data_IF_792510568219
#
_entry.id   IF_792510568219
#
_cell.length_a   1.000
_cell.length_b   1.000
_cell.length_c   1.000
_cell.angle_alpha   90.00
_cell.angle_beta   90.00
_cell.angle_gamma   90.00
#
_symmetry.space_group_name_H-M   'P 1'
#
loop_
_entity.id
_entity.type
_entity.pdbx_description
1 polymer ?
#
# COMPACT_ATOMS: atom_id res chain seq x y z
N UNK A 1 -11.65 8.64 -5.14
CA UNK A 1 -9.88 8.03 -5.03
C UNK A 1 -9.85 6.92 -4.49
N UNK A 2 -8.83 5.59 -4.79
CA UNK A 2 -8.69 4.08 -3.74
C UNK A 2 -8.19 4.55 -2.40
N UNK A 3 -8.23 4.18 -1.64
CA UNK A 3 -7.57 3.87 -0.29
C UNK A 3 -6.35 3.29 -0.82
N UNK A 4 -5.34 3.69 -0.02
CA UNK A 4 -3.91 3.37 0.22
C UNK A 4 -3.41 3.03 1.20
N UNK A 5 -3.48 1.28 1.54
CA UNK A 5 -3.16 0.98 2.66
C UNK A 5 -1.29 0.34 2.55
N UNK A 6 -0.64 0.62 3.60
CA UNK A 6 0.49 -0.47 3.84
C UNK A 6 -0.10 -1.54 4.65
N UNK A 7 0.44 -2.76 4.10
CA UNK A 7 0.47 -3.65 5.77
C UNK A 7 1.43 -4.70 6.08
N UNK A 8 0.95 -4.96 7.36
CA UNK A 8 2.53 -5.85 7.52
C UNK A 8 2.30 -7.30 7.31
N UNK A 9 3.25 -7.68 7.44
CA UNK A 9 3.14 -9.14 7.24
C UNK A 9 2.53 -9.95 8.43
N UNK A 10 1.97 -9.75 9.08
CA UNK A 10 1.22 -10.10 10.22
C UNK A 10 -0.43 -9.84 10.03
N UNK A 11 -0.86 -8.97 9.19
CA UNK A 11 -2.27 -8.33 8.97
C UNK A 11 -2.42 -8.82 7.58
N UNK A 12 -1.56 -9.21 6.56
CA UNK A 12 -1.77 -10.08 5.58
C UNK A 12 -2.02 -11.56 5.90
N UNK A 13 -1.13 -12.20 6.93
CA UNK A 13 -1.59 -13.43 7.78
C UNK A 13 -2.74 -13.51 8.15
N UNK A 14 -2.94 -12.57 9.25
CA UNK A 14 -4.26 -12.66 9.70
C UNK A 14 -6.15 -12.59 8.60
N UNK A 15 -5.69 -11.60 7.98
CA UNK A 15 -6.68 -11.21 6.21
C UNK A 15 -6.51 -12.88 5.98
N UNK A 16 -5.38 -13.76 5.40
CA UNK A 16 -5.28 -15.16 5.07
C UNK A 16 -6.07 -16.25 5.84
N UNK A 17 -5.80 -15.72 6.97
CA UNK A 17 -6.29 -17.09 7.92
C UNK A 17 -7.95 -16.53 8.51
N UNK A 18 -8.28 -15.74 7.89
CA UNK A 18 -9.86 -15.03 8.41
C UNK A 18 -10.80 -16.26 7.12
N UNK A 19 -10.11 -16.64 5.89
CA UNK A 19 -10.21 -17.43 5.06
C UNK A 19 -10.94 -18.56 5.46
N UNK A 20 -11.76 -19.20 4.69
CA UNK A 20 -12.55 -20.95 5.41
C UNK A 20 -11.45 -21.91 5.48
N UNK A 21 -11.38 -22.48 6.51
CA UNK A 21 -10.34 -23.60 6.54
C UNK A 21 -10.33 -24.57 5.75
N UNK A 22 -9.11 -25.27 5.10
CA UNK A 22 -8.57 -26.09 3.85
C UNK A 22 -8.78 -25.15 2.72
N UNK A 23 -8.65 -23.66 2.79
CA UNK A 23 -8.72 -22.97 1.34
C UNK A 23 -6.93 -23.15 0.64
N UNK A 24 -7.21 -23.32 -0.63
CA UNK A 24 -5.97 -23.23 -1.35
C UNK A 24 -5.29 -22.22 -1.67
N UNK A 25 -3.95 -21.65 -1.41
CA UNK A 25 -3.43 -20.26 -1.56
C UNK A 25 -2.31 -20.62 -2.29
N UNK A 26 -1.88 -19.49 -3.42
CA UNK A 26 -0.99 -19.51 -4.19
C UNK A 26 -0.39 -18.25 -3.75
N UNK A 27 0.93 -17.90 -3.24
CA UNK A 27 1.59 -16.60 -3.04
C UNK A 27 2.15 -16.29 -4.05
N UNK A 28 1.98 -15.14 -4.76
CA UNK A 28 2.90 -14.55 -5.64
C UNK A 28 3.60 -13.58 -5.15
N UNK A 29 4.93 -13.40 -6.53
CA UNK A 29 5.29 -12.15 -6.18
C UNK A 29 5.22 -11.54 -7.72
N UNK A 30 5.00 -10.45 -7.80
CA UNK A 30 4.83 -9.71 -9.45
C UNK A 30 6.10 -9.42 -9.39
N UNK A 31 6.51 -9.68 -11.14
CA UNK A 31 8.11 -9.71 -11.21
C UNK A 31 7.88 -8.31 -12.34
N UNK A 32 8.96 -7.32 -12.47
CA UNK A 32 8.85 -6.14 -13.59
C UNK A 32 9.30 -6.90 -14.84
N UNK A 33 8.18 -6.59 -15.49
CA UNK A 33 8.58 -7.63 -17.37
C UNK A 33 9.74 -6.86 -17.68
N UNK A 34 10.00 -5.69 -17.57
CA UNK A 34 11.79 -5.22 -18.53
C UNK A 34 12.59 -5.85 -17.73
N UNK A 35 12.66 -6.40 -16.65
CA UNK A 35 14.15 -7.47 -15.75
C UNK A 35 13.59 -8.26 -15.29
N UNK A 36 12.60 -9.26 -16.11
CA UNK A 36 12.04 -10.48 -15.94
C UNK A 36 13.13 -11.68 -16.58
N UNK A 37 13.33 -11.56 -17.60
CA UNK A 37 14.16 -12.33 -18.40
C UNK A 37 14.98 -12.58 -17.65
N UNK A 38 16.45 -11.45 -17.47
CA UNK A 38 17.66 -11.78 -17.01
C UNK A 38 17.27 -12.29 -15.79
N UNK A 39 16.23 -11.83 -14.69
CA UNK A 39 16.12 -12.15 -13.38
C UNK A 39 15.26 -13.72 -12.80
N UNK A 40 14.64 -14.48 -14.18
CA UNK A 40 14.07 -15.50 -13.88
C UNK A 40 15.54 -16.96 -14.03
N UNK A 41 16.35 -16.58 -14.71
CA UNK A 41 17.45 -17.44 -14.47
C UNK A 41 17.98 -17.17 -13.11
N UNK A 42 18.22 -16.59 -12.64
CA UNK A 42 18.91 -16.39 -11.55
C UNK A 42 17.91 -16.41 -10.24
N UNK A 43 16.53 -16.68 -10.37
CA UNK A 43 15.36 -17.26 -9.58
C UNK A 43 15.21 -18.79 -10.03
N UNK A 44 15.60 -19.17 -11.06
CA UNK A 44 15.46 -20.60 -10.80
C UNK A 44 16.99 -21.07 -10.09
N UNK A 45 18.29 -21.00 -10.35
CA UNK A 45 19.42 -20.81 -9.46
C UNK A 45 19.15 -20.99 -8.12
N UNK A 46 18.07 -20.05 -7.38
CA UNK A 46 17.86 -19.73 -5.84
C UNK A 46 17.11 -21.13 -5.76
N UNK A 47 16.41 -21.83 -6.58
CA UNK A 47 15.57 -23.10 -6.20
C UNK A 47 14.15 -22.70 -6.60
N UNK A 48 13.59 -21.48 -6.96
CA UNK A 48 12.27 -21.23 -7.50
C UNK A 48 11.99 -22.39 -8.97
N UNK A 49 11.00 -23.09 -8.79
CA UNK A 49 10.34 -23.86 -9.99
C UNK A 49 9.85 -23.33 -10.64
N UNK A 50 8.78 -22.39 -10.79
CA UNK A 50 7.80 -22.11 -11.16
C UNK A 50 7.39 -20.16 -11.13
N UNK A 51 6.73 -20.07 -12.18
CA UNK A 51 6.00 -18.56 -12.50
C UNK A 51 4.33 -18.43 -12.90
N UNK A 52 3.93 -17.61 -12.80
CA UNK A 52 2.26 -17.46 -13.60
C UNK A 52 3.29 -16.73 -14.73
N UNK A 53 2.45 -16.69 -15.95
CA UNK A 53 2.42 -16.29 -17.03
C UNK A 53 1.00 -15.47 -17.44
N UNK A 54 0.38 -14.64 -17.47
CA UNK A 54 -0.93 -14.17 -17.63
C UNK A 54 -1.90 -15.09 -16.78
N UNK A 55 -1.43 -15.50 -15.73
CA UNK A 55 -2.57 -16.35 -15.04
C UNK A 55 -2.51 -17.83 -14.85
N UNK A 56 -1.50 -18.27 -16.07
CA UNK A 56 -0.99 -19.62 -16.52
C UNK A 56 0.12 -20.01 -15.80
N UNK A 57 0.08 -21.42 -14.72
CA UNK A 57 1.31 -21.85 -14.08
C UNK A 57 2.22 -22.39 -15.34
N UNK A 58 3.01 -21.76 -14.93
CA UNK A 58 5.04 -22.32 -16.11
C UNK A 58 5.71 -22.90 -14.92
N UNK A 59 6.59 -23.92 -15.59
CA UNK A 59 8.01 -24.53 -14.91
C UNK A 59 9.59 -23.25 -15.84
N UNK A 60 9.70 -22.68 -14.64
CA UNK A 60 10.86 -21.64 -14.74
C UNK A 60 12.08 -23.09 -15.58
N UNK A 61 11.96 -24.33 -15.31
CA UNK A 61 13.38 -25.04 -15.98
C UNK A 61 12.89 -26.24 -16.80
N UNK A 62 11.65 -25.80 -17.23
CA UNK A 62 10.86 -26.83 -18.60
C UNK A 62 11.66 -26.78 -20.06
N UNK A 63 11.37 -27.88 -20.70
CA UNK A 63 11.92 -28.45 -22.04
C UNK A 63 11.64 -26.99 -23.17
N UNK A 64 10.72 -26.34 -22.84
CA UNK A 64 9.91 -25.43 -23.65
C UNK A 64 10.16 -23.94 -23.14
N UNK A 65 10.86 -23.07 -24.06
CA UNK A 65 11.60 -21.82 -23.66
C UNK A 65 9.92 -20.70 -23.21
N UNK A 66 10.20 -19.94 -22.14
CA UNK A 66 9.20 -19.30 -21.63
C UNK A 66 8.99 -17.98 -22.93
N UNK A 67 7.77 -18.02 -23.35
CA UNK A 67 7.32 -17.10 -23.73
C UNK A 67 7.11 -15.72 -23.19
N UNK A 68 8.37 -15.09 -22.80
CA UNK A 68 8.07 -13.86 -21.68
C UNK A 68 7.70 -12.59 -22.75
N UNK A 69 8.10 -12.81 -24.42
CA UNK A 69 7.82 -11.49 -24.93
C UNK A 69 6.67 -10.97 -25.18
N UNK A 70 5.67 -12.55 -24.98
CA UNK A 70 4.02 -11.79 -25.70
C UNK A 70 3.45 -12.21 -24.09
N UNK A 71 4.09 -12.14 -22.80
CA UNK A 71 3.54 -12.32 -21.77
C UNK A 71 3.64 -10.73 -21.13
N UNK A 72 1.86 -10.35 -20.78
CA UNK A 72 1.98 -9.40 -20.37
C UNK A 72 2.09 -9.13 -18.74
N UNK A 73 2.11 -9.92 -18.27
CA UNK A 73 2.11 -10.23 -17.04
C UNK A 73 2.74 -11.71 -16.09
N UNK A 74 4.02 -11.43 -15.16
CA UNK A 74 4.77 -12.29 -15.03
C UNK A 74 4.49 -12.05 -13.07
N UNK A 75 4.45 -13.19 -12.89
CA UNK A 75 4.27 -13.05 -11.62
C UNK A 75 5.12 -14.56 -10.89
N UNK A 76 6.01 -14.51 -10.12
CA UNK A 76 6.98 -15.65 -9.71
C UNK A 76 6.00 -16.33 -8.41
N UNK A 77 5.82 -17.84 -8.62
CA UNK A 77 5.22 -18.62 -7.34
C UNK A 77 6.25 -18.77 -6.24
N UNK A 78 5.55 -18.26 -5.07
CA UNK A 78 6.50 -18.31 -3.81
C UNK A 78 6.48 -19.87 -3.22
N UNK A 79 4.80 -19.66 -3.06
CA UNK A 79 4.53 -21.49 -2.05
C UNK A 79 2.92 -21.69 -2.55
N UNK A 80 2.57 -22.60 -2.72
CA UNK A 80 1.23 -23.31 -2.52
C UNK A 80 1.12 -23.87 -1.32
N UNK A 81 -0.13 -23.32 -0.57
CA UNK A 81 -0.18 -23.87 0.93
C UNK A 81 -1.98 -24.35 0.79
N UNK A 82 -1.88 -24.49 1.87
CA UNK A 82 -3.89 -25.24 2.69
C UNK A 82 -3.56 -24.62 3.79
N UNK A 83 -4.91 -23.75 4.04
CA UNK A 83 -4.89 -22.51 5.35
C UNK A 83 -5.81 -23.61 6.10
N UNK A 84 -4.87 -24.43 7.33
CA UNK A 84 -4.86 -25.07 8.00
C UNK A 84 -4.08 -24.75 9.69
N UNK A 85 -4.91 -24.89 10.68
CA UNK A 85 -4.15 -25.03 11.75
C UNK A 85 -2.73 -24.90 12.23
N UNK A 86 -2.20 -23.96 12.47
CA UNK A 86 -0.22 -24.50 12.26
C UNK A 86 0.88 -23.67 11.17
N UNK A 87 -0.58 -23.43 10.22
CA UNK A 87 0.32 -22.70 9.00
C UNK A 87 1.12 -21.41 9.17
N UNK A 88 0.50 -20.71 9.94
CA UNK A 88 1.25 -19.19 10.48
C UNK A 88 2.07 -19.23 9.82
N UNK A 89 3.35 -19.83 10.83
CA UNK A 89 4.44 -19.95 10.78
C UNK A 89 5.26 -19.42 8.90
N UNK A 90 4.72 -20.44 8.29
CA UNK A 90 5.17 -20.93 7.14
C UNK A 90 4.05 -20.10 5.91
N UNK A 91 3.29 -19.71 5.76
CA UNK A 91 2.34 -18.63 5.17
C UNK A 91 3.57 -17.09 5.56
N UNK A 92 3.48 -16.88 6.49
CA UNK A 92 4.82 -15.35 7.30
C UNK A 92 5.81 -15.84 6.34
N UNK A 93 6.46 -16.43 6.60
CA UNK A 93 7.76 -17.15 6.06
C UNK A 93 8.02 -16.71 4.13
N UNK A 94 6.23 -16.94 3.31
CA UNK A 94 5.94 -16.96 2.41
C UNK A 94 5.56 -15.86 1.91
N UNK A 95 4.90 -14.81 2.82
CA UNK A 95 5.12 -13.51 2.30
C UNK A 95 5.77 -12.69 2.45
N UNK A 96 7.36 -12.93 3.67
CA UNK A 96 8.04 -12.03 3.21
C UNK A 96 8.85 -12.23 2.38
N UNK A 97 8.92 -13.58 1.63
CA UNK A 97 9.67 -13.81 0.19
C UNK A 97 9.25 -13.46 -0.52
N UNK A 98 7.60 -13.51 -0.80
CA UNK A 98 6.84 -12.72 -1.79
C UNK A 98 7.41 -11.14 -1.86
N UNK A 99 7.06 -10.74 -0.94
CA UNK A 99 7.42 -8.78 -0.27
C UNK A 99 8.66 -8.35 -1.08
N UNK A 100 9.79 -9.49 -0.78
CA UNK A 100 11.44 -8.98 -1.04
C UNK A 100 11.41 -9.43 -2.82
N UNK A 101 10.98 -10.50 -3.19
CA UNK A 101 10.59 -10.38 -4.91
C UNK A 101 9.85 -9.51 -5.62
N UNK A 102 8.75 -9.16 -5.18
CA UNK A 102 7.78 -8.41 -5.94
C UNK A 102 7.64 -7.07 -5.10
N UNK A 103 8.65 -6.63 -5.24
CA UNK A 103 9.02 -5.12 -4.60
C UNK A 103 7.71 -4.56 -3.06
N UNK A 104 7.90 -5.78 -2.27
CA UNK A 104 6.87 -5.14 -1.61
C UNK A 104 5.20 -5.12 -1.67
N UNK A 105 5.36 -5.74 -2.89
CA UNK A 105 3.79 -6.26 -4.01
C UNK A 105 3.77 -7.64 -3.59
N UNK A 106 2.79 -8.36 -2.93
CA UNK A 106 2.30 -9.56 -2.49
C UNK A 106 0.80 -9.66 -3.40
N UNK A 107 0.84 -10.74 -4.02
CA UNK A 107 -0.18 -11.49 -4.49
C UNK A 107 -0.46 -12.82 -3.68
N UNK A 108 -1.92 -13.31 -3.71
CA UNK A 108 -2.58 -14.16 -3.09
C UNK A 108 -3.29 -14.38 -3.96
N UNK A 109 -3.34 -15.98 -5.09
CA UNK A 109 -4.69 -16.05 -5.62
C UNK A 109 -4.79 -17.77 -5.27
N UNK A 110 -6.34 -17.47 -4.98
CA UNK A 110 -7.22 -18.73 -4.59
C UNK A 110 -7.92 -19.26 -5.79
N UNK A 111 -7.32 -20.54 -6.26
CA UNK A 111 -7.64 -21.58 -7.24
C UNK A 111 -9.34 -21.87 -7.11
N UNK A 112 -9.85 -21.16 -8.34
CA UNK A 112 -11.03 -21.97 -8.24
C UNK A 112 -11.22 -23.74 -8.61
N UNK A 113 -12.30 -24.07 -8.89
CA UNK A 113 -12.21 -25.94 -9.34
C UNK A 113 -12.59 -25.57 -10.57
N UNK A 114 -12.86 -24.70 -11.08
CA UNK A 114 -12.54 -24.52 -12.54
C UNK A 114 -11.94 -23.61 -13.54
N UNK A 115 -10.65 -23.49 -13.59
CA UNK A 115 -9.35 -23.37 -14.30
C UNK A 115 -9.75 -21.76 -15.25
N UNK A 116 -10.82 -22.43 -15.63
CA UNK A 116 -11.52 -21.76 -16.62
C UNK A 116 -11.84 -19.98 -15.99
N UNK A 117 -12.28 -19.80 -14.45
CA UNK A 117 -12.68 -18.76 -14.27
C UNK A 117 -11.75 -18.13 -13.76
N UNK A 118 -10.35 -18.35 -13.79
CA UNK A 118 -8.88 -17.43 -13.02
C UNK A 118 -8.87 -17.77 -11.61
N UNK A 119 -9.69 -18.23 -10.46
CA UNK A 119 -9.96 -18.16 -9.45
C UNK A 119 -9.53 -16.26 -9.05
N UNK A 120 -10.08 -16.27 -7.63
CA UNK A 120 -9.84 -15.23 -7.22
C UNK A 120 -8.59 -14.98 -6.67
N UNK A 121 -8.19 -13.30 -6.84
CA UNK A 121 -6.90 -12.88 -6.56
C UNK A 121 -7.11 -11.86 -5.54
N UNK A 122 -6.08 -11.50 -4.48
CA UNK A 122 -5.76 -10.58 -3.46
C UNK A 122 -4.49 -9.92 -3.69
N UNK A 123 -4.65 -8.65 -3.47
CA UNK A 123 -3.27 -8.12 -3.55
C UNK A 123 -3.04 -7.34 -2.69
N UNK A 124 -1.97 -7.31 -2.09
CA UNK A 124 -0.95 -6.16 -0.85
C UNK A 124 0.18 -5.68 -1.45
N UNK A 125 -0.26 -4.52 -0.54
CA UNK A 125 1.60 -4.32 -0.47
C UNK A 125 2.24 -3.53 0.89
N UNK A 126 3.12 -3.60 1.22
CA UNK A 126 3.71 -3.40 2.23
C UNK A 126 3.94 -1.41 2.46
N UNK A 127 4.34 -0.99 0.81
CA UNK A 127 4.39 0.34 0.51
C UNK A 127 3.26 1.16 0.64
N UNK A 128 3.00 2.28 0.94
CA UNK A 128 2.23 3.12 0.54
C UNK A 128 1.75 3.32 -0.97
N UNK A 129 0.93 2.31 -1.57
CA UNK A 129 1.27 2.27 -3.26
C UNK A 129 -0.04 2.10 -3.62
N UNK A 130 -0.64 2.96 -4.40
CA UNK A 130 -1.74 2.24 -4.72
C UNK A 130 -2.18 1.30 -6.25
N UNK A 131 -2.77 0.25 -5.50
CA UNK A 131 -1.95 -1.29 -6.14
C UNK A 131 -3.08 -1.26 -7.77
N UNK A 132 -3.86 0.19 -8.31
CA UNK A 132 -5.00 0.05 -8.85
C UNK A 132 -3.93 1.27 -10.21
N UNK A 133 -3.41 1.90 -9.82
CA UNK A 133 -2.83 3.61 -10.61
C UNK A 133 -1.61 3.32 -9.94
N UNK A 134 -1.02 2.70 -9.49
CA UNK A 134 0.53 3.03 -8.95
C UNK A 134 1.00 3.98 -8.04
N UNK A 135 -0.09 5.20 -7.82
CA UNK A 135 0.50 6.47 -7.46
C UNK A 135 0.51 6.19 -5.93
N UNK A 136 2.16 6.32 -5.16
CA UNK A 136 2.72 6.61 -4.52
C UNK A 136 2.09 7.95 -3.25
N UNK A 137 1.85 7.44 -1.84
CA UNK A 137 1.84 8.79 -1.24
C UNK A 137 3.59 8.65 -0.45
N UNK A 138 3.40 9.47 -0.22
CA UNK A 138 4.92 9.82 0.63
C UNK A 138 5.14 9.61 2.00
N UNK A 139 5.85 8.85 2.74
CA UNK A 139 6.42 8.53 3.79
C UNK A 139 5.82 9.24 5.00
N UNK A 140 4.68 8.64 5.73
CA UNK A 140 4.23 9.49 6.83
C UNK A 140 5.07 9.90 7.79
N UNK A 141 5.59 10.94 8.06
CA UNK A 141 6.44 11.78 8.60
C UNK A 141 5.51 12.83 9.76
N UNK A 142 6.22 12.85 11.40
CA UNK A 142 5.88 14.10 11.66
C UNK A 142 5.56 15.43 10.53
N UNK A 143 6.99 15.87 9.79
CA UNK A 143 6.96 17.17 8.85
C UNK A 143 5.94 17.04 8.15
N UNK A 144 5.14 16.10 7.82
CA UNK A 144 4.08 16.10 6.60
C UNK A 144 3.13 16.61 7.12
N UNK A 145 2.91 16.59 8.43
CA UNK A 145 1.94 17.29 9.64
C UNK A 145 1.90 18.42 10.05
N UNK A 146 3.42 19.07 9.51
CA UNK A 146 3.64 20.69 10.11
C UNK A 146 3.53 21.78 8.54
N UNK A 147 2.96 22.40 9.50
CA UNK A 147 2.39 23.84 8.07
C UNK A 147 4.18 24.60 8.33
N UNK A 148 5.11 24.57 9.40
CA UNK A 148 6.04 25.38 9.40
C UNK A 148 6.95 23.85 8.42
N UNK A 149 7.26 22.84 8.28
CA UNK A 149 8.03 22.04 7.18
C UNK A 149 7.30 22.03 5.92
N UNK A 150 8.75 22.32 5.16
CA UNK A 150 8.57 21.84 3.44
C UNK A 150 7.54 20.73 2.96
N UNK A 151 7.63 19.74 3.75
CA UNK A 151 7.03 18.25 3.38
C UNK A 151 5.21 18.10 3.71
N UNK A 152 4.83 18.85 4.83
CA UNK A 152 3.65 19.56 5.50
C UNK A 152 2.70 20.87 4.65
N UNK A 153 3.49 21.95 4.58
CA UNK A 153 3.30 23.23 4.22
C UNK A 153 2.55 23.23 2.58
N UNK A 154 1.56 23.71 2.63
CA UNK A 154 1.10 24.43 1.51
C UNK A 154 1.79 24.92 0.33
N UNK A 155 2.20 24.60 -0.52
CA UNK A 155 3.29 25.56 -1.81
C UNK A 155 2.40 26.77 -1.54
N UNK A 156 1.29 27.01 -2.15
CA UNK A 156 0.90 28.49 -2.39
C UNK A 156 0.71 29.37 -1.49
N UNK A 157 0.72 29.42 -0.52
CA UNK A 157 0.91 30.59 0.85
C UNK A 157 1.97 29.74 1.90
N UNK A 158 2.75 29.00 1.69
CA UNK A 158 3.95 28.68 2.21
C UNK A 158 3.62 29.05 4.36
N UNK A 159 2.69 27.45 3.93
CA UNK A 159 2.12 27.19 5.37
C UNK A 159 1.41 27.98 5.92
N UNK A 160 0.93 29.82 5.46
CA UNK A 160 0.55 31.09 5.97
C UNK A 160 -0.88 30.57 6.24
N UNK A 161 -2.03 29.50 5.02
CA UNK A 161 -3.03 29.36 5.48
C UNK A 161 -3.83 30.47 4.25
N UNK A 162 -3.26 31.69 4.73
CA UNK A 162 -4.22 32.89 3.78
C UNK A 162 -2.64 33.40 2.82
N UNK A 163 -3.78 34.02 1.93
CA UNK A 163 -3.09 34.91 0.72
C UNK A 163 -3.73 36.79 0.70
N UNK A 164 -2.21 37.82 0.56
CA UNK A 164 -2.96 38.79 0.23
C UNK A 164 -3.66 38.59 -1.29
N UNK A 165 -4.32 39.08 -1.71
CA UNK A 165 -5.37 39.28 -2.69
C UNK A 165 -4.37 40.46 -3.51
N UNK A 166 -4.24 39.84 -4.68
CA UNK A 166 -3.20 40.67 -5.77
C UNK A 166 -3.67 41.73 -6.62
N UNK A 167 -3.49 42.83 -6.60
CA UNK A 167 -3.62 43.89 -7.06
C UNK A 167 -4.24 45.04 -6.46
N UNK A 168 -4.93 45.11 -5.05
CA UNK A 168 -4.32 46.18 -4.42
C UNK A 168 -3.87 46.49 -2.89
N UNK A 169 -2.95 47.32 -3.23
CA UNK A 169 -1.72 47.76 -1.97
C UNK A 169 -3.34 49.01 -1.01
N UNK A 170 -4.12 48.21 -0.80
CA UNK A 170 -4.95 48.83 0.57
C UNK A 170 -4.36 48.45 1.91
N UNK A 171 -3.77 48.91 2.12
CA UNK A 171 -3.23 48.93 3.73
C UNK A 171 -4.18 48.42 5.08
N UNK A 172 -5.21 47.55 4.18
CA UNK A 172 -6.71 47.27 5.24
C UNK A 172 -7.33 45.93 4.81
N UNK A 173 -7.33 45.39 3.41
CA UNK A 173 -7.64 44.18 2.91
C UNK A 173 -7.61 42.92 3.82
N UNK A 174 -8.42 42.35 4.52
CA UNK A 174 -8.72 41.18 5.12
C UNK A 174 -7.75 40.26 4.65
N UNK A 175 -7.05 39.11 4.91
CA UNK A 175 -6.80 38.12 4.78
C UNK A 175 -7.39 37.55 3.96
N UNK A 176 -7.70 36.74 2.95
CA UNK A 176 -8.32 36.25 2.02
C UNK A 176 -7.86 34.22 2.29
N UNK A 177 -8.85 33.35 2.67
CA UNK A 177 -8.22 32.08 2.60
C UNK A 177 -7.28 31.68 1.31
N UNK A 178 -6.36 30.81 1.77
CA UNK A 178 -5.59 30.40 0.85
C UNK A 178 -6.41 29.13 -0.02
N UNK A 179 -6.74 29.49 -1.05
CA UNK A 179 -8.20 28.72 -2.47
C UNK A 179 -7.19 27.48 -2.47
N UNK A 180 -5.88 26.95 -2.12
CA UNK A 180 -5.25 26.09 -2.71
C UNK A 180 -5.50 24.93 -1.32
N UNK A 181 -5.49 25.48 0.25
CA UNK A 181 -4.97 24.87 1.46
C UNK A 181 -7.03 25.21 1.82
N UNK A 182 -7.66 26.10 1.62
CA UNK A 182 -8.94 26.34 2.27
C UNK A 182 -8.65 26.90 3.50
N UNK A 183 -7.63 27.82 3.72
CA UNK A 183 -6.99 27.85 5.49
C UNK A 183 -6.18 26.68 6.01
N UNK A 184 -6.32 25.52 5.64
CA UNK A 184 -5.94 24.35 6.50
C UNK A 184 -4.12 24.57 6.63
N UNK A 185 -3.57 25.16 6.03
CA UNK A 185 -1.82 25.81 5.79
C UNK A 185 -1.27 24.60 5.30
N UNK A 186 -1.86 23.27 5.13
CA UNK A 186 -1.39 22.32 4.33
C UNK A 186 -1.17 21.87 3.15
N UNK A 187 -0.04 20.76 2.86
CA UNK A 187 -0.62 19.91 1.32
C UNK A 187 -1.94 19.52 1.28
N UNK A 188 -2.65 19.24 0.10
CA UNK A 188 -3.53 17.92 -0.28
C UNK A 188 -2.70 16.73 0.46
N UNK A 189 -2.10 16.16 -0.42
CA UNK A 189 -1.13 15.02 0.48
C UNK A 189 -1.18 14.79 2.03
N UNK A 190 -0.95 15.86 2.80
CA UNK A 190 -0.98 15.72 4.33
C UNK A 190 -2.76 15.40 4.73
N UNK A 191 -3.33 16.18 4.18
CA UNK A 191 -4.98 16.00 4.46
C UNK A 191 -5.48 15.25 3.68
N UNK A 192 -5.01 13.93 2.96
CA UNK A 192 -5.16 12.65 2.71
C UNK A 192 -4.67 11.73 3.29
N UNK A 193 -4.23 12.16 4.62
CA UNK A 193 -4.20 10.92 5.48
C UNK A 193 -5.24 11.33 6.50
N UNK A 194 -5.82 10.06 6.69
CA UNK A 194 -6.81 9.68 7.63
C UNK A 194 -7.05 8.96 8.64
N UNK A 195 -7.62 9.27 9.75
CA UNK A 195 -7.31 8.26 11.22
C UNK A 195 -8.64 8.48 11.71
N UNK A 196 -9.26 7.07 11.26
CA UNK A 196 -10.92 6.71 12.31
C UNK A 196 -11.79 7.37 10.79
N UNK A 197 -11.40 7.96 9.98
CA UNK A 197 -12.26 8.92 8.78
C UNK A 197 -11.88 10.12 9.00
N UNK A 198 -10.72 10.89 9.76
CA UNK A 198 -10.91 12.44 10.01
C UNK A 198 -9.58 12.63 9.83
N UNK A 199 -9.31 13.49 8.72
CA UNK A 199 -8.32 14.42 8.50
C UNK A 199 -7.02 15.08 9.67
N UNK A 200 -5.92 15.63 9.71
CA UNK A 200 -5.62 16.22 10.90
C UNK A 200 -6.20 17.57 11.03
N UNK A 201 -6.79 18.52 10.17
CA UNK A 201 -7.50 19.58 10.35
C UNK A 201 -8.86 19.38 10.37
N UNK A 202 -9.05 18.26 10.50
CA UNK A 202 -10.71 17.88 11.27
C UNK A 202 -10.43 17.53 12.20
N UNK A 203 -9.47 16.48 12.51
CA UNK A 203 -9.24 16.47 14.12
C UNK A 203 -8.58 17.84 14.98
N UNK A 204 -8.05 18.81 14.69
CA UNK A 204 -7.40 19.66 15.37
C UNK A 204 -8.43 20.69 15.73
N UNK A 205 -9.73 20.72 14.64
CA UNK A 205 -11.06 21.54 14.59
C UNK A 205 -11.70 21.13 15.86
N UNK A 206 -11.84 20.05 16.42
CA UNK A 206 -12.17 19.31 17.44
C UNK A 206 -12.11 20.10 18.82
N UNK A 207 -13.47 20.07 19.42
CA UNK A 207 -12.86 20.40 21.17
C UNK A 207 -12.10 19.48 21.63
N UNK A 208 -11.33 19.75 22.75
CA UNK A 208 -10.39 18.90 23.09
C UNK A 208 -10.77 17.57 23.90
N UNK A 209 -12.28 17.78 24.57
CA UNK A 209 -13.25 16.60 24.95
C UNK A 209 -13.35 15.98 23.77
N UNK A 210 -14.05 16.28 22.80
CA UNK A 210 -14.28 15.47 21.44
C UNK A 210 -12.77 14.84 21.19
N UNK A 211 -12.12 15.25 21.06
CA UNK A 211 -10.67 14.76 20.41
C UNK A 211 -10.26 13.51 21.40
N UNK A 212 -10.22 13.95 23.05
CA UNK A 212 -9.82 12.95 23.86
C UNK A 212 -10.71 11.38 23.97
N UNK A 213 -12.35 11.73 23.42
CA UNK A 213 -13.19 10.66 23.19
C UNK A 213 -12.87 9.65 21.89
N UNK A 214 -12.54 10.58 20.99
CA UNK A 214 -12.32 10.60 19.57
C UNK A 214 -10.83 9.45 19.62
N UNK A 215 -9.86 9.71 20.14
CA UNK A 215 -8.42 9.15 20.24
C UNK A 215 -8.84 7.98 21.29
N UNK A 216 -9.07 7.95 22.16
CA UNK A 216 -8.96 6.66 23.04
C UNK A 216 -10.44 5.36 22.43
N UNK A 217 -11.08 5.88 21.48
CA UNK A 217 -11.90 4.85 20.44
C UNK A 217 -11.20 4.36 19.23
N UNK A 218 -10.32 4.80 18.83
CA UNK A 218 -8.93 4.62 17.43
C UNK A 218 -8.01 3.27 18.15
N UNK A 219 -8.22 2.52 17.47
CA UNK A 219 -7.79 1.65 17.35
C UNK A 219 -6.02 1.13 16.64
N UNK A 220 -5.51 1.85 17.08
CA UNK A 220 -3.81 1.96 17.00
C UNK A 220 -3.37 0.28 16.85
N UNK A 221 -2.60 -0.33 15.50
CA UNK A 221 -1.97 -1.10 15.76
C UNK A 221 -0.85 -1.46 16.76
N UNK A 222 -0.79 -2.26 17.88
CA UNK A 222 0.14 -2.81 18.37
C UNK A 222 1.15 -2.89 18.00
N UNK A 223 2.47 -1.66 18.20
CA UNK A 223 3.23 -1.40 17.91
C UNK A 223 4.44 -0.12 17.67
N UNK A 224 3.83 0.92 17.21
CA UNK A 224 4.50 2.33 17.84
C UNK A 224 3.46 2.83 18.85
N UNK A 225 4.42 2.77 20.07
CA UNK A 225 4.20 3.80 21.07
C UNK A 225 4.91 5.05 20.70
N UNK A 226 3.73 5.57 20.31
CA UNK A 226 4.66 7.37 19.74
C UNK A 226 4.56 7.96 21.87
N UNK A 227 5.84 7.91 21.89
CA UNK A 227 6.24 8.52 22.83
C UNK A 227 6.36 9.91 22.97
N UNK A 228 5.53 10.60 23.18
CA UNK A 228 5.07 11.96 23.40
C UNK A 228 6.60 12.47 24.61
#
# INVERSE_FOLDING_TARGET
GHEIKAYSVEQIVDQLLSLPDQTRVIVLAPLALPAARSRLEELARQGFSRVMLDGRMTELAGEQPLDIESASRIDLVIDRLVLRDGIRKRLAESIEIAGRHGDQIIKVRIPSENDADGGREMAFSQKLVCLNCGASAPEITPGLFSFNSPEGACPRCNGLGEIAERGKRVKNSAPVPCPECGGSRLKKTSRAVRIGGHDITEIAAMPIAATLEFLSHCQFAEGRKIIG
#
